data_IF_517771829320
#
_entry.id   IF_517771829320
#
_cell.length_a   1.000
_cell.length_b   1.000
_cell.length_c   1.000
_cell.angle_alpha   90.00
_cell.angle_beta   90.00
_cell.angle_gamma   90.00
#
_symmetry.space_group_name_H-M   'P 1'
#
loop_
_entity.id
_entity.type
_entity.pdbx_description
1 polymer ?
#
# COMPACT_ATOMS: atom_id res chain seq x y z
N UNK A 1 15.16 59.02 29.19
CA UNK A 1 16.52 58.86 29.30
C UNK A 1 16.65 57.11 30.66
N UNK A 2 16.98 56.38 30.34
CA UNK A 2 16.46 54.92 29.14
C UNK A 2 15.85 54.40 29.36
N UNK A 3 14.96 54.04 28.43
CA UNK A 3 15.07 52.31 28.08
C UNK A 3 14.83 50.71 28.52
N UNK A 4 14.16 50.07 28.40
CA UNK A 4 13.37 49.20 27.44
C UNK A 4 12.54 48.31 27.68
N UNK A 5 11.10 48.83 26.73
CA UNK A 5 11.11 48.01 25.46
C UNK A 5 10.27 46.14 26.30
N UNK A 6 9.32 46.04 25.56
CA UNK A 6 8.33 44.66 25.09
C UNK A 6 6.79 45.01 24.34
N UNK A 7 6.97 45.43 23.51
CA UNK A 7 7.28 45.16 22.03
C UNK A 7 6.21 43.85 21.99
N UNK A 8 4.83 44.33 21.46
CA UNK A 8 3.83 43.67 20.62
C UNK A 8 4.43 42.87 19.17
N UNK A 9 4.52 41.71 19.14
CA UNK A 9 4.24 41.29 18.25
C UNK A 9 3.70 40.21 16.82
N UNK A 10 3.87 40.45 15.98
CA UNK A 10 2.52 40.64 14.84
C UNK A 10 2.13 39.33 14.68
N UNK A 11 1.30 38.71 15.04
CA UNK A 11 -0.02 37.59 13.56
C UNK A 11 0.24 38.10 12.47
N UNK A 12 1.67 37.80 11.72
CA UNK A 12 1.71 38.35 9.92
C UNK A 12 0.55 37.20 9.73
N UNK A 13 -0.58 37.56 8.69
CA UNK A 13 -1.68 36.45 7.68
C UNK A 13 -0.49 35.66 6.42
N UNK A 14 -1.30 34.62 6.89
CA UNK A 14 -0.29 33.32 5.60
C UNK A 14 -1.21 34.08 4.52
N UNK A 15 -0.68 34.17 3.68
CA UNK A 15 -1.29 34.73 1.93
C UNK A 15 -1.66 33.52 1.46
N UNK A 16 -2.70 33.97 0.71
CA UNK A 16 -3.73 33.17 0.11
C UNK A 16 -3.36 33.63 -1.47
N UNK A 17 -2.73 33.01 -1.96
CA UNK A 17 -2.20 33.02 -3.68
C UNK A 17 -3.48 32.72 -4.41
N UNK A 18 -4.75 33.25 -4.84
CA UNK A 18 -5.17 32.92 -6.03
C UNK A 18 -5.06 33.53 -7.28
N UNK A 19 -4.30 32.50 -8.01
CA UNK A 19 -4.49 33.20 -9.52
C UNK A 19 -5.86 32.48 -10.35
N UNK A 20 -6.60 33.32 -10.77
CA UNK A 20 -7.64 32.98 -11.62
C UNK A 20 -6.55 32.45 -12.82
N UNK A 21 -7.26 31.23 -13.55
CA UNK A 21 -7.07 31.33 -14.79
C UNK A 21 -8.12 30.67 -15.57
N UNK A 22 -9.18 31.43 -16.24
CA UNK A 22 -10.63 31.14 -17.08
C UNK A 22 -10.40 29.96 -17.88
N UNK A 23 -10.23 28.34 -17.99
CA UNK A 23 -10.71 27.77 -19.17
C UNK A 23 -11.49 26.44 -18.53
N UNK A 24 -12.72 26.13 -18.69
CA UNK A 24 -13.85 25.80 -18.37
C UNK A 24 -14.42 25.02 -17.42
N UNK A 25 -14.88 25.93 -17.06
CA UNK A 25 -16.42 25.70 -16.13
C UNK A 25 -16.31 24.66 -14.73
N UNK A 26 -14.85 24.66 -14.52
CA UNK A 26 -14.84 23.57 -13.31
C UNK A 26 -14.65 24.10 -11.71
N UNK A 27 -15.06 24.62 -10.81
CA UNK A 27 -13.90 25.03 -9.80
C UNK A 27 -13.04 23.52 -9.12
N UNK A 28 -12.11 23.69 -9.37
CA UNK A 28 -11.24 22.76 -8.96
C UNK A 28 -10.04 23.43 -7.34
N UNK A 29 -10.91 23.19 -6.51
CA UNK A 29 -9.96 23.66 -5.35
C UNK A 29 -8.44 23.01 -4.94
N UNK A 30 -7.62 23.64 -5.26
CA UNK A 30 -5.58 22.71 -5.29
C UNK A 30 -5.63 22.96 -4.33
N UNK A 31 -5.29 21.89 -3.74
CA UNK A 31 -4.42 21.72 -2.17
C UNK A 31 -3.28 21.28 -2.70
N UNK A 32 -2.65 22.06 -2.51
CA UNK A 32 -0.29 22.05 -2.47
C UNK A 32 -0.11 21.38 -1.06
N UNK A 33 0.24 19.79 -1.41
CA UNK A 33 0.70 19.83 0.17
C UNK A 33 2.12 19.22 0.16
N UNK A 34 2.84 21.01 0.66
CA UNK A 34 4.13 20.89 0.77
C UNK A 34 4.74 20.23 1.95
N UNK A 35 5.33 18.97 1.78
CA UNK A 35 6.44 18.46 3.21
C UNK A 35 7.80 19.09 3.15
N UNK A 36 7.98 19.95 3.73
CA UNK A 36 9.45 20.30 3.78
C UNK A 36 10.24 19.13 4.92
N UNK A 37 10.99 18.54 3.82
CA UNK A 37 12.32 17.69 4.73
C UNK A 37 13.07 18.18 5.65
N UNK A 38 12.94 18.39 6.75
CA UNK A 38 14.07 18.86 7.89
C UNK A 38 14.08 17.50 8.83
N UNK A 39 15.63 16.88 8.28
CA UNK A 39 16.18 15.50 9.06
C UNK A 39 16.99 16.30 9.79
N UNK A 40 16.41 16.33 10.92
CA UNK A 40 17.52 16.30 12.89
C UNK A 40 17.52 14.59 13.53
N UNK A 41 18.60 14.67 13.75
CA UNK A 41 18.97 13.01 14.21
C UNK A 41 18.70 13.78 16.09
N UNK A 42 17.63 12.60 16.21
CA UNK A 42 17.78 12.28 17.79
C UNK A 42 16.95 11.01 18.33
N UNK A 43 17.59 10.61 19.15
CA UNK A 43 18.02 9.38 19.60
C UNK A 43 16.38 8.14 20.18
N UNK A 44 16.43 6.83 19.87
CA UNK A 44 15.73 5.95 20.09
C UNK A 44 14.41 6.68 21.09
N UNK A 45 13.21 6.59 21.29
CA UNK A 45 11.91 5.87 21.16
C UNK A 45 11.11 5.61 20.53
N UNK A 46 10.29 4.88 20.26
CA UNK A 46 9.54 4.18 19.50
C UNK A 46 8.52 5.49 18.98
N UNK A 47 8.39 5.20 17.98
CA UNK A 47 7.09 5.98 17.19
C UNK A 47 5.98 5.22 17.36
N UNK A 48 5.04 6.05 18.58
CA UNK A 48 3.51 5.68 18.91
C UNK A 48 2.70 5.28 17.91
N UNK A 49 2.03 4.72 17.96
CA UNK A 49 1.18 4.63 16.92
C UNK A 49 0.44 6.11 16.77
N UNK A 50 -0.15 6.62 15.48
CA UNK A 50 -0.74 7.91 15.73
C UNK A 50 -1.84 8.11 16.58
N UNK A 51 -2.24 9.05 17.08
CA UNK A 51 -3.33 8.99 18.46
C UNK A 51 -4.90 9.46 17.53
N UNK A 52 -6.10 9.35 17.96
CA UNK A 52 -6.84 8.95 17.29
C UNK A 52 -7.60 10.46 16.69
N UNK A 53 -6.95 11.60 15.94
CA UNK A 53 -7.05 12.76 15.45
C UNK A 53 -7.51 12.41 14.26
N UNK A 54 -7.57 11.31 13.65
CA UNK A 54 -8.28 11.36 12.71
C UNK A 54 -9.85 11.19 12.57
N UNK A 55 -10.35 11.00 13.90
CA UNK A 55 -11.80 11.48 14.63
C UNK A 55 -12.31 12.70 14.19
N UNK A 56 -12.23 13.79 13.79
CA UNK A 56 -12.48 14.84 13.81
C UNK A 56 -13.82 15.03 13.44
N UNK A 57 -14.99 14.99 13.25
CA UNK A 57 -16.23 15.14 13.11
C UNK A 57 -17.51 14.22 13.74
N UNK A 58 -18.61 14.52 14.68
CA UNK A 58 -19.57 13.55 15.02
C UNK A 58 -20.28 14.03 13.21
N UNK A 59 -20.36 13.05 12.59
CA UNK A 59 -20.54 13.20 11.04
C UNK A 59 -21.12 11.54 10.80
N UNK A 60 -22.88 11.73 10.73
CA UNK A 60 -23.74 10.43 10.46
C UNK A 60 -23.05 9.94 9.19
N UNK A 61 -22.06 9.54 8.77
CA UNK A 61 -21.17 9.24 7.59
C UNK A 61 -20.22 8.04 8.34
N UNK A 62 -19.86 8.15 9.85
CA UNK A 62 -18.80 7.08 10.30
C UNK A 62 -19.47 5.43 10.61
N UNK A 63 -19.70 4.61 9.71
CA UNK A 63 -19.94 3.15 10.52
C UNK A 63 -19.15 2.35 11.05
N UNK A 64 -18.55 3.18 11.98
CA UNK A 64 -17.74 2.56 12.98
C UNK A 64 -16.45 1.30 12.40
N UNK A 65 -15.92 0.29 13.27
CA UNK A 65 -14.58 -0.51 12.70
C UNK A 65 -15.17 -1.71 12.50
N UNK A 66 -14.75 -2.65 11.83
CA UNK A 66 -15.55 -3.66 11.41
C UNK A 66 -14.40 -4.75 11.17
N UNK A 67 -14.60 -6.01 11.80
CA UNK A 67 -13.63 -7.24 11.39
C UNK A 67 -15.08 -8.36 10.96
N UNK A 68 -14.33 -8.85 10.11
CA UNK A 68 -14.70 -10.34 9.63
C UNK A 68 -13.73 -11.11 9.90
N UNK A 69 -14.00 -12.73 10.11
CA UNK A 69 -12.64 -13.63 9.98
C UNK A 69 -12.47 -14.04 8.51
N UNK A 70 -11.40 -14.64 8.62
CA UNK A 70 -10.47 -15.32 7.30
C UNK A 70 -11.06 -16.39 7.42
N UNK A 71 -11.27 -17.14 8.45
CA UNK A 71 -12.53 -18.55 8.82
C UNK A 71 -12.83 -19.34 9.78
N UNK A 72 -12.86 -20.20 10.27
CA UNK A 72 -13.05 -20.67 11.72
C UNK A 72 -12.09 -21.77 11.78
N UNK A 73 -11.33 -21.77 11.17
CA UNK A 73 -9.62 -22.51 11.46
C UNK A 73 -8.42 -21.80 11.88
N UNK A 74 -8.74 -20.71 10.69
CA UNK A 74 -7.75 -19.51 10.60
C UNK A 74 -8.68 -18.07 11.79
N UNK A 75 -8.11 -18.07 12.83
CA UNK A 75 -9.30 -17.08 13.64
C UNK A 75 -8.65 -15.72 13.24
N UNK A 76 -8.24 -14.74 12.02
CA UNK A 76 -7.92 -13.64 12.11
C UNK A 76 -8.20 -12.97 11.58
N UNK A 77 -8.48 -11.63 12.20
CA UNK A 77 -9.24 -10.45 11.89
C UNK A 77 -9.02 -9.77 10.40
N UNK A 78 -9.70 -9.86 9.56
CA UNK A 78 -9.36 -9.03 7.95
C UNK A 78 -8.08 -9.50 7.59
N UNK A 79 -7.42 -10.52 7.32
CA UNK A 79 -6.79 -11.50 6.87
C UNK A 79 -6.71 -11.01 5.28
N UNK A 80 -5.47 -10.20 4.83
CA UNK A 80 -5.67 -9.09 3.75
C UNK A 80 -5.37 -9.42 2.91
N UNK A 81 -4.33 -10.48 2.53
CA UNK A 81 -4.11 -10.96 1.29
C UNK A 81 -5.49 -11.96 0.80
N UNK A 82 -5.87 -12.16 1.74
CA UNK A 82 -7.16 -12.80 1.73
C UNK A 82 -8.67 -11.86 1.43
N UNK A 83 -8.59 -10.56 2.01
CA UNK A 83 -9.29 -9.84 1.58
C UNK A 83 -9.33 -9.08 -0.25
N UNK A 84 -8.19 -9.01 -0.30
CA UNK A 84 -8.06 -8.93 -1.98
C UNK A 84 -8.64 -9.39 -2.60
N UNK A 85 -9.22 -10.42 -2.65
CA UNK A 85 -10.28 -11.31 -3.36
C UNK A 85 -12.21 -10.96 -2.82
N UNK A 86 -12.06 -11.01 -1.68
CA UNK A 86 -13.16 -10.85 -0.66
C UNK A 86 -13.79 -9.77 -0.74
N UNK A 87 -12.93 -8.36 -1.31
CA UNK A 87 -13.42 -6.57 -0.40
C UNK A 87 -14.60 -6.03 -1.82
N UNK A 88 -14.50 -7.10 -3.24
CA UNK A 88 -14.99 -6.85 -4.20
C UNK A 88 -16.64 -6.60 -3.37
N UNK A 89 -17.27 -7.79 -2.69
CA UNK A 89 -18.39 -7.39 -1.92
C UNK A 89 -18.57 -6.40 -1.22
N UNK A 90 -17.70 -6.00 -0.40
CA UNK A 90 -17.73 -5.30 0.55
C UNK A 90 -17.67 -3.55 -0.26
N UNK A 91 -17.18 -3.79 -1.48
CA UNK A 91 -16.94 -2.23 -2.01
C UNK A 91 -18.47 -1.72 -2.76
N UNK A 92 -18.84 -3.06 -3.59
CA UNK A 92 -20.49 -3.24 -4.39
C UNK A 92 -21.52 -3.02 -3.11
N UNK A 93 -21.19 -3.57 -2.10
CA UNK A 93 -22.74 -3.48 -1.15
C UNK A 93 -22.44 -2.77 0.10
N UNK A 94 -21.71 -2.66 0.51
CA UNK A 94 -21.38 -1.65 1.73
C UNK A 94 -19.96 -1.00 1.35
N UNK A 95 -19.83 0.63 0.19
CA UNK A 95 -18.59 0.79 0.70
C UNK A 95 -18.57 1.62 1.35
N UNK A 96 -18.73 1.72 2.52
CA UNK A 96 -18.58 2.43 3.60
C UNK A 96 -17.62 1.89 4.73
N UNK A 97 -18.05 0.60 4.57
CA UNK A 97 -17.41 -0.31 5.15
C UNK A 97 -16.08 -0.87 4.55
N UNK A 98 -15.87 -1.12 3.22
CA UNK A 98 -14.77 -1.38 2.81
C UNK A 98 -13.70 -0.11 3.01
N UNK A 99 -14.06 1.23 2.47
CA UNK A 99 -13.73 2.50 2.49
C UNK A 99 -13.02 2.69 4.58
N UNK A 100 -13.64 2.17 5.29
CA UNK A 100 -12.97 1.96 6.84
C UNK A 100 -12.22 0.81 7.13
N UNK A 101 -12.25 -0.30 6.49
CA UNK A 101 -11.14 -1.36 7.04
C UNK A 101 -9.84 -0.87 6.22
N UNK A 102 -9.84 -0.22 4.66
CA UNK A 102 -8.52 0.01 4.40
C UNK A 102 -8.02 0.74 5.35
N UNK A 103 -8.69 2.22 5.85
CA UNK A 103 -8.41 3.04 6.73
C UNK A 103 -7.87 2.70 8.13
N UNK A 104 -8.15 1.63 8.16
CA UNK A 104 -7.89 0.81 9.53
C UNK A 104 -5.93 -0.04 8.79
N UNK A 105 -6.35 -0.44 7.78
CA UNK A 105 -4.68 -1.03 6.88
C UNK A 105 -4.01 0.14 6.94
N UNK A 106 -4.12 1.25 7.05
CA UNK A 106 -3.49 2.13 6.18
C UNK A 106 -3.26 2.54 8.01
N UNK A 107 -3.88 2.93 8.53
CA UNK A 107 -2.85 3.52 10.00
C UNK A 107 -1.76 2.47 10.21
N UNK A 108 -2.07 0.47 10.11
CA UNK A 108 -1.83 -0.40 10.54
C UNK A 108 -0.43 -0.12 9.46
N UNK A 109 -0.12 0.06 8.41
CA UNK A 109 0.62 0.61 7.62
C UNK A 109 1.89 1.08 8.29
N UNK A 110 1.54 2.29 8.50
CA UNK A 110 2.04 3.52 9.34
C UNK A 110 2.09 3.44 10.75
N UNK A 111 1.79 2.35 11.41
CA UNK A 111 2.57 1.78 12.53
C UNK A 111 3.68 0.72 12.50
N UNK A 112 4.70 0.64 13.91
CA UNK A 112 5.24 0.08 14.08
C UNK A 112 5.03 -0.57 15.61
N UNK A 113 5.07 -2.17 15.71
CA UNK A 113 5.09 -2.77 16.82
C UNK A 113 6.20 -4.00 16.79
N UNK A 114 7.14 -3.00 17.91
CA UNK A 114 8.44 -3.62 18.61
C UNK A 114 8.75 -4.73 19.44
N UNK A 115 7.34 -5.60 19.29
CA UNK A 115 7.14 -6.56 20.42
C UNK A 115 7.91 -7.71 19.76
N UNK A 116 8.60 -8.62 20.14
CA UNK A 116 9.22 -9.94 19.43
C UNK A 116 8.53 -11.02 19.09
N UNK A 117 8.16 -11.84 17.99
CA UNK A 117 7.18 -12.82 17.92
C UNK A 117 8.17 -13.92 17.30
N UNK A 118 7.80 -14.82 17.37
CA UNK A 118 9.14 -16.38 17.01
C UNK A 118 7.81 -16.55 15.69
N UNK A 119 9.06 -16.69 14.51
CA UNK A 119 8.16 -17.07 13.46
C UNK A 119 8.18 -18.81 13.68
N UNK A 120 7.10 -19.48 13.52
CA UNK A 120 7.16 -20.80 13.56
C UNK A 120 8.15 -21.60 12.07
N UNK A 121 7.68 -21.38 11.37
CA UNK A 121 8.30 -22.26 10.76
C UNK A 121 10.30 -21.67 10.19
N UNK A 122 10.38 -20.65 10.07
CA UNK A 122 11.96 -20.69 10.61
C UNK A 122 12.43 -20.87 11.74
N UNK A 123 11.72 -20.53 12.72
CA UNK A 123 12.14 -20.55 14.62
C UNK A 123 12.87 -19.53 14.65
N UNK A 124 12.94 -18.42 13.74
CA UNK A 124 13.83 -17.19 14.19
C UNK A 124 12.69 -16.20 15.19
N UNK A 125 13.39 -15.14 15.57
CA UNK A 125 12.44 -14.04 15.88
C UNK A 125 12.72 -13.01 15.01
N UNK A 126 11.88 -12.32 14.75
CA UNK A 126 11.27 -11.07 14.34
C UNK A 126 10.67 -9.96 15.20
N UNK A 127 10.62 -8.32 14.28
CA UNK A 127 9.35 -7.18 15.07
C UNK A 127 8.22 -8.02 14.56
N UNK A 128 7.66 -7.58 15.47
CA UNK A 128 5.51 -8.00 15.21
C UNK A 128 4.92 -7.35 13.90
N UNK A 129 5.05 -5.87 14.03
CA UNK A 129 4.94 -5.27 12.71
C UNK A 129 6.12 -3.94 12.46
N UNK A 130 6.26 -3.78 11.33
CA UNK A 130 7.43 -3.22 10.97
C UNK A 130 6.52 -2.34 10.09
N UNK A 131 7.18 -0.91 10.31
CA UNK A 131 6.71 0.17 9.38
C UNK A 131 6.87 0.05 7.87
N UNK A 132 5.79 0.23 6.98
CA UNK A 132 5.59 0.15 5.97
C UNK A 132 5.21 -0.87 5.30
N UNK A 133 5.83 -2.21 5.99
CA UNK A 133 4.49 -3.27 5.57
C UNK A 133 3.56 -3.16 5.90
N UNK A 134 2.62 -3.75 4.83
CA UNK A 134 1.15 -3.77 5.57
C UNK A 134 0.81 -5.50 6.40
N UNK A 135 0.78 -5.23 7.33
CA UNK A 135 0.11 -6.48 8.39
C UNK A 135 -0.92 -7.34 7.79
N UNK A 136 -0.65 -8.67 7.64
CA UNK A 136 -0.99 -10.08 7.28
C UNK A 136 -2.78 -10.05 7.68
N UNK A 137 -3.01 -9.67 9.15
CA UNK A 137 -4.33 -9.70 9.44
C UNK A 137 -4.09 -8.03 11.04
N UNK A 138 -5.17 -7.85 10.87
CA UNK A 138 -5.43 -6.77 12.09
C UNK A 138 -5.25 -7.46 13.84
N UNK A 139 -5.21 -8.83 13.59
CA UNK A 139 -4.87 -9.33 14.85
C UNK A 139 -6.13 -10.49 14.92
N UNK A 140 -6.04 -11.20 16.40
CA UNK A 140 -6.78 -11.59 17.24
C UNK A 140 -7.63 -11.48 18.31
N UNK A 141 -6.62 -11.15 19.12
CA UNK A 141 -7.44 -10.70 20.46
C UNK A 141 -7.42 -9.52 20.73
N UNK A 142 -6.65 -8.41 20.71
CA UNK A 142 -6.61 -7.03 20.49
C UNK A 142 -6.55 -6.73 19.61
N UNK A 143 -7.73 -6.59 18.66
CA UNK A 143 -7.46 -5.59 17.32
C UNK A 143 -7.27 -4.57 17.28
N UNK A 144 -6.27 -4.09 15.66
CA UNK A 144 -5.83 -2.84 15.43
C UNK A 144 -4.53 -2.27 16.25
N UNK A 145 -4.25 -3.26 17.86
CA UNK A 145 -3.15 -2.87 18.30
C UNK A 145 -2.14 -4.16 18.64
N UNK A 146 -2.61 -5.56 18.69
CA UNK A 146 -2.22 -6.51 18.42
C UNK A 146 -1.99 -7.34 16.86
N UNK A 147 -1.64 -6.46 15.96
CA UNK A 147 -1.08 -6.71 14.64
C UNK A 147 -0.70 -8.00 14.24
N UNK A 148 -0.87 -8.63 13.07
CA UNK A 148 0.05 -9.95 12.80
C UNK A 148 0.22 -11.00 13.30
N UNK A 149 -1.60 -11.43 14.18
CA UNK A 149 -1.40 -13.04 14.89
C UNK A 149 -1.18 -13.86 14.01
N UNK A 150 -1.14 -14.17 12.84
CA UNK A 150 -0.27 -14.92 12.15
C UNK A 150 0.65 -14.69 12.46
N UNK A 151 1.56 -15.64 12.90
CA UNK A 151 3.05 -16.13 13.28
C UNK A 151 3.94 -16.95 12.65
N UNK A 152 3.30 -17.53 11.32
CA UNK A 152 3.85 -19.05 10.91
C UNK A 152 5.32 -18.48 10.05
N UNK A 153 5.03 -17.53 9.56
CA UNK A 153 6.42 -16.94 8.33
C UNK A 153 6.16 -15.28 8.68
N UNK A 154 7.57 -15.21 8.38
CA UNK A 154 7.65 -13.39 8.98
C UNK A 154 6.84 -12.26 7.32
N UNK A 155 5.78 -12.05 7.84
CA UNK A 155 5.09 -11.48 6.67
C UNK A 155 5.32 -10.13 6.41
N UNK A 156 5.85 -9.74 7.09
CA UNK A 156 7.26 -8.06 6.44
C UNK A 156 7.54 -8.46 5.48
N UNK A 157 7.73 -9.91 5.49
CA UNK A 157 8.90 -9.77 4.14
C UNK A 157 8.03 -10.63 2.71
N UNK A 158 6.13 -10.53 3.40
CA UNK A 158 5.47 -10.89 2.12
C UNK A 158 5.79 -10.23 0.69
N UNK A 159 5.58 -10.57 -0.45
CA UNK A 159 5.59 -9.81 -1.54
C UNK A 159 4.57 -9.51 -2.37
N UNK A 160 3.24 -10.01 -1.60
CA UNK A 160 2.06 -9.68 -2.22
C UNK A 160 1.02 -8.49 -1.30
N UNK A 161 1.22 -8.77 -0.12
CA UNK A 161 0.52 -8.13 0.88
C UNK A 161 0.48 -6.41 0.19
N UNK A 162 1.52 -5.67 0.43
CA UNK A 162 1.94 -4.25 -0.13
C UNK A 162 1.09 -4.08 -1.61
N UNK A 163 1.50 -4.97 -2.33
CA UNK A 163 1.22 -4.53 -3.80
C UNK A 163 -0.92 -4.33 -3.88
N UNK A 164 -1.13 -5.72 -3.07
CA UNK A 164 -2.56 -5.98 -2.91
C UNK A 164 -2.93 -4.57 -2.23
N UNK A 165 -2.45 -4.03 -1.17
CA UNK A 165 -3.17 -2.98 -0.24
C UNK A 165 -2.83 -1.81 -1.89
N UNK A 166 -2.12 -1.45 -2.27
CA UNK A 166 -2.05 -0.20 -2.89
C UNK A 166 -3.04 -0.29 -4.81
N UNK A 167 -3.67 -1.80 -4.81
CA UNK A 167 -4.27 -1.88 -5.70
C UNK A 167 -5.76 -1.41 -5.19
N UNK A 168 -5.72 -2.00 -4.15
CA UNK A 168 -7.23 -1.88 -3.24
C UNK A 168 -7.76 -0.59 -2.97
N UNK A 169 -6.74 -0.10 -2.39
CA UNK A 169 -6.63 1.47 -2.31
C UNK A 169 -7.28 2.14 -4.05
N UNK A 170 -6.23 2.21 -4.76
CA UNK A 170 -6.75 2.54 -5.91
C UNK A 170 -8.19 2.33 -6.56
N UNK A 171 -8.21 1.02 -6.71
CA UNK A 171 -9.30 0.90 -6.73
C UNK A 171 -10.52 1.24 -6.09
N UNK A 172 -10.53 1.20 -4.90
CA UNK A 172 -12.00 1.92 -3.99
C UNK A 172 -11.78 3.79 -4.49
N UNK A 173 -10.26 4.11 -4.46
CA UNK A 173 -10.72 5.83 -4.54
C UNK A 173 -11.05 5.85 -5.70
N UNK A 174 -10.66 5.10 -6.89
CA UNK A 174 -11.23 5.44 -8.61
C UNK A 174 -12.75 5.22 -8.19
N UNK A 175 -12.53 3.93 -8.03
CA UNK A 175 -14.98 3.77 -8.08
C UNK A 175 -15.42 4.38 -7.17
N UNK A 176 -15.77 5.27 -6.13
CA UNK A 176 -15.73 5.90 -5.10
C UNK A 176 -15.46 7.48 -5.78
N UNK A 177 -14.26 7.84 -5.82
CA UNK A 177 -14.12 9.19 -6.04
C UNK A 177 -14.12 10.28 -4.88
N UNK A 178 -13.91 9.72 -3.86
CA UNK A 178 -13.63 9.86 -2.76
C UNK A 178 -12.24 10.70 -2.42
N UNK A 179 -12.18 12.12 -3.28
CA UNK A 179 -11.30 12.59 -3.20
C UNK A 179 -10.35 12.62 -1.16
N UNK A 180 -11.36 12.84 -0.54
CA UNK A 180 -10.85 12.77 1.10
C UNK A 180 -10.37 11.49 1.49
N UNK A 181 -10.92 10.53 0.90
CA UNK A 181 -10.05 8.58 1.08
C UNK A 181 -9.01 8.74 0.59
N UNK A 182 -8.97 9.08 -0.50
CA UNK A 182 -7.84 9.59 -1.43
C UNK A 182 -6.61 9.97 -0.52
N UNK A 183 -6.66 11.74 0.01
CA UNK A 183 -5.73 11.94 0.81
C UNK A 183 -6.06 11.25 2.14
N UNK A 184 -6.44 10.63 2.75
CA UNK A 184 -6.08 9.64 3.98
C UNK A 184 -5.25 8.66 4.00
N UNK A 185 -5.40 8.29 2.62
CA UNK A 185 -4.52 6.75 2.46
C UNK A 185 -3.29 7.17 1.57
N UNK A 186 -2.80 8.56 1.58
CA UNK A 186 -1.64 8.51 0.55
C UNK A 186 -0.78 8.67 0.89
N UNK A 187 -0.32 8.85 2.34
CA UNK A 187 0.52 8.67 3.58
C UNK A 187 1.07 6.94 3.44
N UNK A 188 0.20 5.84 3.68
CA UNK A 188 0.40 4.62 3.91
C UNK A 188 0.61 3.73 2.26
N UNK A 189 -0.35 4.49 0.95
CA UNK A 189 0.45 4.03 -0.24
C UNK A 189 1.69 4.46 -0.48
N UNK A 190 1.89 5.53 -0.27
CA UNK A 190 3.54 5.66 -0.56
C UNK A 190 4.73 5.09 0.55
N UNK A 191 4.30 4.61 1.74
CA UNK A 191 4.85 4.03 2.66
C UNK A 191 5.18 2.69 2.50
N UNK A 192 3.91 2.11 1.78
CA UNK A 192 4.06 0.80 1.45
C UNK A 192 4.82 0.54 0.27
N UNK A 193 4.96 1.62 -1.08
CA UNK A 193 5.26 1.27 -2.09
C UNK A 193 6.80 1.36 -1.93
N UNK A 194 7.46 2.55 -1.16
CA UNK A 194 9.21 2.89 -0.60
C UNK A 194 9.32 1.39 0.30
N UNK A 195 8.61 0.81 0.78
CA UNK A 195 8.66 -0.43 1.83
C UNK A 195 9.53 -1.15 0.99
N UNK A 196 8.62 -1.85 -0.72
CA UNK A 196 8.88 -2.61 -1.01
C UNK A 196 10.48 -2.52 -1.99
N UNK A 197 10.68 -1.43 -1.80
CA UNK A 197 11.61 -0.97 -3.34
C UNK A 197 13.07 -1.98 -2.43
N UNK A 198 12.90 -2.21 -1.31
CA UNK A 198 14.47 -2.88 -0.48
C UNK A 198 14.51 -4.44 -1.35
N UNK A 199 13.14 -5.05 -2.02
CA UNK A 199 13.04 -6.07 -1.73
C UNK A 199 13.50 -6.01 -3.65
N UNK A 200 14.01 -5.23 -4.42
CA UNK A 200 14.34 -5.00 -5.60
C UNK A 200 15.95 -4.85 -5.73
N UNK A 201 16.62 -6.74 -5.57
CA UNK A 201 17.90 -6.09 -5.31
C UNK A 201 18.82 -6.16 -6.44
N UNK A 202 18.35 -6.68 -7.94
CA UNK A 202 19.16 -6.60 -8.70
C UNK A 202 18.98 -5.20 -9.63
N UNK A 203 18.30 -4.54 -8.91
CA UNK A 203 17.75 -2.85 -9.54
C UNK A 203 17.10 -3.00 -11.37
N UNK A 204 16.32 -3.88 -11.35
CA UNK A 204 15.41 -3.61 -12.91
C UNK A 204 14.28 -3.55 -12.74
N UNK A 205 13.50 -3.53 -11.26
CA UNK A 205 12.74 -2.41 -11.07
C UNK A 205 11.22 -3.76 -10.62
N UNK A 206 12.07 -5.03 -10.13
CA UNK A 206 10.97 -6.04 -10.09
C UNK A 206 11.28 -6.10 -8.51
N UNK A 207 10.48 -6.93 -7.96
CA UNK A 207 10.77 -7.39 -6.53
C UNK A 207 10.50 -8.65 -6.44
N UNK A 208 12.09 -9.92 -5.80
CA UNK A 208 12.70 -10.93 -5.43
C UNK A 208 11.74 -11.55 -4.05
N UNK A 209 11.99 -12.77 -4.35
CA UNK A 209 11.53 -13.42 -3.50
C UNK A 209 13.29 -14.68 -3.31
N UNK A 210 12.91 -14.63 -1.74
CA UNK A 210 14.43 -15.29 -1.01
C UNK A 210 14.38 -16.84 -1.07
N UNK A 211 13.54 -17.56 -2.26
CA UNK A 211 13.33 -19.29 -1.38
C UNK A 211 12.37 -19.69 -0.44
N UNK A 212 11.54 -18.75 -0.37
CA UNK A 212 10.60 -18.70 0.92
C UNK A 212 9.14 -18.25 0.57
N UNK A 213 7.88 -18.76 1.19
CA UNK A 213 6.82 -18.72 1.06
C UNK A 213 6.70 -17.11 1.30
N UNK A 214 6.91 -16.46 0.31
CA UNK A 214 6.28 -15.01 0.88
C UNK A 214 4.92 -14.79 0.58
N UNK A 215 4.09 -14.85 1.09
CA UNK A 215 3.00 -14.59 -0.45
C UNK A 215 1.60 -15.76 0.56
N UNK A 216 0.69 -15.71 -0.02
CA UNK A 216 -0.50 -15.52 0.24
C UNK A 216 -0.73 -17.46 -0.13
N UNK A 217 -0.10 -18.26 -0.78
CA UNK A 217 0.43 -19.53 -1.09
C UNK A 217 1.75 -19.73 -0.33
N UNK A 218 1.45 -19.87 1.12
CA UNK A 218 1.95 -19.40 2.55
C UNK A 218 2.79 -20.44 2.72
N UNK A 219 2.83 -22.27 1.70
CA UNK A 219 3.13 -23.54 1.90
C UNK A 219 4.43 -23.21 0.56
N UNK A 220 4.14 -22.74 -0.59
CA UNK A 220 4.49 -23.01 -1.69
C UNK A 220 5.64 -21.42 -2.29
N UNK A 221 6.64 -22.24 -2.49
CA UNK A 221 8.22 -21.71 -2.11
C UNK A 221 8.52 -20.67 -3.48
N UNK A 222 9.28 -19.89 -4.11
CA UNK A 222 9.12 -19.03 -5.37
C UNK A 222 10.37 -18.26 -4.86
N UNK A 223 11.16 -18.98 -6.12
CA UNK A 223 12.16 -18.15 -6.26
C UNK A 223 13.12 -17.23 -7.23
N UNK A 224 13.50 -16.06 -6.78
CA UNK A 224 13.86 -14.72 -7.20
C UNK A 224 12.25 -14.59 -8.10
N UNK A 225 11.84 -13.30 -9.55
CA UNK A 225 10.81 -12.95 -9.55
C UNK A 225 9.96 -14.22 -9.66
N UNK A 226 8.31 -14.36 -9.00
CA UNK A 226 7.12 -15.21 -9.26
C UNK A 226 6.36 -14.26 -10.29
N UNK A 227 5.94 -14.95 -11.23
CA UNK A 227 4.39 -14.41 -11.89
C UNK A 227 3.48 -13.54 -11.24
N UNK A 228 3.28 -14.19 -10.33
CA UNK A 228 1.90 -13.58 -9.26
C UNK A 228 2.49 -12.18 -8.52
N UNK A 229 3.31 -12.50 -8.14
CA UNK A 229 3.94 -11.05 -7.52
C UNK A 229 4.13 -10.53 -8.60
N UNK A 230 5.25 -10.13 -9.53
CA UNK A 230 5.12 -9.79 -10.68
C UNK A 230 3.95 -9.12 -11.44
N UNK A 231 3.20 -10.02 -11.29
CA UNK A 231 1.71 -9.39 -11.82
C UNK A 231 0.85 -8.42 -10.58
N UNK A 232 0.94 -8.82 -9.78
CA UNK A 232 0.78 -7.76 -8.81
C UNK A 232 1.24 -6.12 -8.82
N UNK A 233 2.73 -6.55 -8.79
CA UNK A 233 3.55 -5.24 -8.50
C UNK A 233 3.53 -4.23 -9.66
N UNK A 234 3.62 -4.73 -10.88
CA UNK A 234 3.50 -4.23 -12.33
C UNK A 234 2.23 -2.96 -12.33
N UNK A 235 0.76 -3.51 -11.97
CA UNK A 235 0.08 -2.55 -11.75
C UNK A 235 -0.29 -1.92 -10.53
N UNK A 236 0.58 -2.46 -9.63
CA UNK A 236 0.81 -1.42 -8.32
C UNK A 236 1.76 -0.34 -8.83
N UNK A 237 2.63 -0.12 -9.23
CA UNK A 237 3.23 0.70 -9.84
C UNK A 237 2.48 2.00 -11.02
N UNK A 238 1.96 1.30 -11.68
CA UNK A 238 0.49 1.84 -12.05
C UNK A 238 -0.38 2.83 -11.69
N UNK A 239 -1.10 2.23 -10.80
CA UNK A 239 -2.10 2.53 -9.26
C UNK A 239 -1.60 3.47 -8.71
N UNK A 240 -0.23 3.70 -8.37
CA UNK A 240 0.67 4.28 -7.36
C UNK A 240 1.02 5.73 -8.09
N UNK A 241 1.15 5.60 -9.39
CA UNK A 241 1.73 6.65 -10.26
C UNK A 241 0.46 7.05 -10.37
N UNK A 242 -0.67 6.83 -10.41
CA UNK A 242 -2.37 7.52 -11.42
C UNK A 242 -3.01 8.05 -10.01
N UNK A 243 -2.66 7.64 -9.04
CA UNK A 243 -3.04 8.12 -7.70
C UNK A 243 -2.39 9.50 -7.51
N UNK A 244 -0.70 9.38 -7.64
CA UNK A 244 0.18 10.51 -6.76
C UNK A 244 -0.48 11.31 -7.86
N UNK A 245 -0.75 11.19 -9.10
CA UNK A 245 -0.68 12.41 -10.06
C UNK A 245 -2.49 13.46 -9.74
N UNK A 246 -3.64 12.49 -9.27
CA UNK A 246 -4.82 13.01 -8.51
C UNK A 246 -4.15 13.54 -7.80
N UNK A 247 -3.65 13.47 -6.67
CA UNK A 247 -3.15 13.63 -5.36
C UNK A 247 -1.97 14.90 -5.52
N UNK A 248 -1.77 15.47 -6.68
CA UNK A 248 -0.74 16.34 -7.20
C UNK A 248 0.90 16.06 -6.88
N UNK A 249 0.92 14.93 -6.25
CA UNK A 249 2.37 14.00 -5.78
C UNK A 249 3.35 13.86 -7.05
N UNK A 250 3.21 14.55 -8.42
CA UNK A 250 4.32 14.82 -9.48
C UNK A 250 5.74 13.65 -8.86
N UNK A 251 6.09 13.99 -8.34
CA UNK A 251 7.61 13.11 -7.98
C UNK A 251 7.36 12.63 -7.96
N UNK A 252 6.64 11.55 -6.87
CA UNK A 252 6.46 10.30 -6.30
C UNK A 252 5.84 9.69 -7.82
N UNK A 253 4.89 10.03 -9.11
CA UNK A 253 4.26 9.54 -9.85
C UNK A 253 4.95 9.40 -10.63
N UNK A 254 6.16 10.20 -11.62
CA UNK A 254 7.36 10.08 -12.24
C UNK A 254 8.32 9.06 -11.48
N UNK A 255 8.37 9.13 -10.49
CA UNK A 255 9.29 7.75 -9.64
C UNK A 255 8.88 6.45 -10.26
N UNK A 256 7.16 5.88 -9.84
CA UNK A 256 6.28 4.58 -10.12
C UNK A 256 6.63 4.45 -11.34
N UNK A 257 6.50 5.65 -12.10
CA UNK A 257 6.51 5.85 -14.18
C UNK A 257 7.77 5.19 -14.85
N UNK A 258 8.53 5.71 -14.12
CA UNK A 258 10.03 4.98 -14.50
C UNK A 258 10.46 3.53 -14.49
N UNK A 259 10.02 3.17 -12.98
CA UNK A 259 10.11 2.16 -12.72
C UNK A 259 9.28 1.05 -12.68
N UNK A 260 7.91 1.54 -13.83
CA UNK A 260 7.35 0.50 -14.46
C UNK A 260 7.53 0.40 -15.78
N UNK A 261 8.41 1.04 -16.24
CA UNK A 261 9.09 1.14 -17.67
C UNK A 261 9.88 0.61 -17.70
N UNK A 262 10.56 0.05 -16.29
CA UNK A 262 11.88 -0.85 -16.67
C UNK A 262 11.38 -1.75 -15.88
N UNK A 263 10.65 -2.30 -14.88
CA UNK A 263 10.26 -3.72 -14.65
C UNK A 263 9.38 -4.24 -15.74
N UNK A 264 8.73 -3.78 -16.76
CA UNK A 264 7.81 -4.50 -16.97
C UNK A 264 8.60 -5.64 -18.08
N UNK A 265 9.39 -4.77 -19.32
CA UNK A 265 10.37 -5.38 -19.91
C UNK A 265 11.06 -6.42 -19.40
N UNK A 266 11.61 -6.43 -18.24
CA UNK A 266 12.59 -7.28 -17.50
C UNK A 266 11.80 -8.51 -16.63
N UNK A 267 10.17 -8.17 -16.76
CA UNK A 267 9.56 -9.13 -16.24
C UNK A 267 9.09 -10.29 -17.34
N UNK A 268 8.73 -9.63 -18.82
CA UNK A 268 8.41 -10.70 -19.55
C UNK A 268 9.94 -11.31 -19.79
N UNK A 269 11.01 -11.01 -20.50
CA UNK A 269 12.42 -11.45 -20.69
C UNK A 269 12.72 -13.10 -19.58
N UNK A 270 12.38 -12.12 -18.03
CA UNK A 270 12.54 -13.65 -16.80
C UNK A 270 12.03 -14.59 -17.17
N UNK A 271 10.38 -14.73 -17.68
CA UNK A 271 9.25 -15.11 -16.82
C UNK A 271 8.57 -15.79 -18.55
N UNK A 272 8.67 -14.99 -19.33
CA UNK A 272 7.47 -15.01 -20.51
C UNK A 272 8.57 -16.32 -21.29
N UNK A 273 7.93 -18.19 -21.07
CA UNK A 273 8.72 -18.66 -21.76
C UNK A 273 8.43 -19.20 -23.30
N UNK A 274 7.18 -18.18 -24.24
CA UNK A 274 7.14 -18.56 -25.92
C UNK A 274 6.07 -18.90 -25.31
N UNK A 275 5.22 -19.26 -24.24
CA UNK A 275 3.23 -20.01 -24.37
C UNK A 275 2.93 -18.80 -23.04
N UNK A 276 3.59 -19.72 -22.28
CA UNK A 276 2.79 -18.89 -20.83
C UNK A 276 4.02 -18.01 -19.94
N UNK A 277 3.54 -17.41 -18.69
CA UNK A 277 4.69 -16.86 -17.76
C UNK A 277 4.91 -18.33 -16.70
N UNK A 278 6.44 -18.47 -16.73
CA UNK A 278 6.90 -19.53 -15.69
C UNK A 278 5.81 -18.71 -14.19
N UNK A 279 6.26 -20.13 -13.92
CA UNK A 279 5.69 -19.60 -12.32
C UNK A 279 7.00 -18.75 -11.32
N UNK A 280 8.12 -19.30 -11.17
CA UNK A 280 8.65 -18.26 -11.38
C UNK A 280 10.19 -17.97 -11.91
N UNK A 281 11.32 -17.08 -11.45
CA UNK A 281 12.50 -17.30 -12.05
C UNK A 281 13.77 -18.09 -11.54
N UNK A 282 13.67 -18.76 -10.84
CA UNK A 282 14.37 -20.34 -10.23
C UNK A 282 14.40 -21.51 -11.38
N UNK A 283 15.20 -22.23 -10.87
CA UNK A 283 15.82 -23.02 -11.74
C UNK A 283 15.35 -24.48 -10.74
N UNK A 284 14.40 -24.23 -10.53
CA UNK A 284 13.47 -25.76 -9.89
C UNK A 284 12.66 -26.56 -10.49
N UNK A 285 12.42 -27.64 -10.48
CA UNK A 285 11.72 -28.57 -11.28
C UNK A 285 10.09 -27.59 -10.98
N UNK A 286 9.97 -26.87 -10.23
CA UNK A 286 8.45 -26.44 -10.10
C UNK A 286 8.10 -24.69 -10.67
N UNK A 287 9.66 -24.60 -11.35
CA UNK A 287 9.60 -23.29 -11.67
C UNK A 287 9.01 -22.86 -13.07
N UNK A 288 8.75 -24.02 -13.92
CA UNK A 288 8.14 -24.04 -15.19
C UNK A 288 6.54 -24.61 -14.65
N UNK A 289 5.70 -24.32 -13.65
CA UNK A 289 5.04 -24.94 -13.39
C UNK A 289 3.79 -23.86 -13.99
N UNK A 290 2.38 -24.10 -14.61
CA UNK A 290 1.81 -23.06 -14.50
C UNK A 290 0.67 -22.98 -13.54
N UNK A 291 0.78 -22.11 -13.05
CA UNK A 291 0.00 -21.59 -11.87
C UNK A 291 -1.54 -20.78 -12.35
N UNK A 292 -2.70 -21.59 -11.65
CA UNK A 292 -4.15 -20.89 -11.99
C UNK A 292 -4.16 -19.45 -11.86
N UNK A 293 -3.41 -18.63 -10.46
CA UNK A 293 -4.04 -17.17 -10.48
C UNK A 293 -2.38 -16.40 -10.96
N UNK A 294 -1.88 -17.00 -12.10
CA UNK A 294 -0.81 -16.41 -12.73
C UNK A 294 -0.93 -14.83 -12.83
N UNK A 295 -2.17 -14.82 -13.50
CA UNK A 295 -2.45 -13.10 -13.78
C UNK A 295 -3.64 -12.15 -12.67
N UNK A 296 -3.19 -12.53 -11.63
CA UNK A 296 -4.03 -12.02 -10.71
C UNK A 296 -4.04 -10.35 -10.72
N UNK A 297 -3.10 -9.44 -10.51
CA UNK A 297 -3.24 -8.78 -10.87
C UNK A 297 -3.94 -7.76 -11.94
N UNK A 298 -3.70 -8.21 -12.97
CA UNK A 298 -4.27 -7.96 -14.25
C UNK A 298 -5.60 -7.73 -14.23
N UNK A 299 -6.19 -9.49 -13.70
CA UNK A 299 -7.57 -9.33 -13.45
C UNK A 299 -7.97 -8.29 -12.54
N UNK A 300 -7.16 -7.68 -11.73
CA UNK A 300 -8.04 -6.64 -10.71
C UNK A 300 -7.82 -5.16 -11.40
N UNK A 301 -6.61 -5.11 -12.71
CA UNK A 301 -6.35 -3.62 -13.60
C UNK A 301 -7.61 -4.18 -14.17
N UNK A 302 -8.11 -5.05 -15.07
CA UNK A 302 -9.20 -5.01 -15.62
C UNK A 302 -10.71 -4.36 -15.31
N UNK A 303 -10.95 -5.17 -13.75
CA UNK A 303 -11.79 -4.21 -12.95
C UNK A 303 -11.64 -2.83 -12.28
N UNK A 304 -11.10 -2.51 -12.44
CA UNK A 304 -10.84 -1.08 -12.72
C UNK A 304 -10.60 -0.22 -13.42
N UNK A 305 -12.12 0.44 -14.46
CA UNK A 305 -11.89 0.86 -15.45
C UNK A 305 -11.54 2.25 -15.94
N UNK A 306 -10.98 2.58 -14.51
CA UNK A 306 -10.02 4.04 -14.49
C UNK A 306 -8.32 3.87 -14.78
N UNK A 307 -8.05 2.87 -14.56
CA UNK A 307 -7.20 2.17 -14.20
C UNK A 307 -6.08 1.96 -15.92
N UNK A 308 -7.46 0.68 -16.71
CA UNK A 308 -6.96 0.55 -17.99
C UNK A 308 -7.39 2.11 -18.81
N UNK A 309 -7.96 3.22 -18.30
CA UNK A 309 -8.00 4.44 -19.50
C UNK A 309 -6.41 5.02 -18.93
N UNK A 310 -5.66 5.08 -17.76
CA UNK A 310 -4.42 5.53 -17.57
C UNK A 310 -3.27 5.19 -18.13
N UNK A 311 -3.61 3.40 -18.52
CA UNK A 311 -2.52 3.01 -18.90
C UNK A 311 -2.42 3.25 -20.41
N UNK A 312 -3.78 3.48 -21.57
CA UNK A 312 -3.71 4.52 -22.68
C UNK A 312 -2.97 5.44 -22.81
N UNK A 313 -2.75 6.24 -21.87
CA UNK A 313 -2.33 7.77 -21.45
C UNK A 313 -0.66 7.53 -21.38
N UNK A 314 -0.39 6.88 -20.98
CA UNK A 314 1.13 6.07 -20.88
C UNK A 314 1.81 5.24 -21.76
N UNK A 315 0.90 4.79 -23.10
CA UNK A 315 1.89 4.25 -23.71
C UNK A 315 1.84 5.20 -25.46
#
# INVERSE_FOLDING_TARGET
MPNDQDQVSEFENAGVKETDDKINGRKRTVVMCTTDSTYESTTSTGRKCVDEKLCGHDNDDHVGRFLYLEGVEYIMWCTYDMHFYASFALLKLFPRIELNIQRDFARAVLCEDGRKVKFLAEGNWGIRKVYGAVPHDLGTHDPWYEMNAYNIHDTSKWKDLNPKFVLQVYRDFAATGDLQFGIDMWPAVRAAMEYMDQFDKDRDGLIENDGFPYQTYDTWTVHGVSTYCGYLWLPALQAAAAMALELADRDFAEICKRKFLKAKPAFEEKLWNGSYFNYDSGSSGNSKSIQADQLAGQWLETHSFKLYQLIKLTQ
#
